data_IF_850781764661
#
_entry.id   IF_850781764661
#
_cell.length_a   1.000
_cell.length_b   1.000
_cell.length_c   1.000
_cell.angle_alpha   90.00
_cell.angle_beta   90.00
_cell.angle_gamma   90.00
#
_symmetry.space_group_name_H-M   'P 1'
#
loop_
_entity.id
_entity.type
_entity.pdbx_description
1 polymer ?
#
# COMPACT_ATOMS: atom_id res chain seq x y z
N UNK A 1 -19.14 31.15 69.19
CA UNK A 1 -17.97 32.00 68.22
C UNK A 1 -16.97 31.31 66.98
N UNK A 2 -17.35 31.26 66.34
CA UNK A 2 -16.15 31.07 65.23
C UNK A 2 -15.16 29.84 65.69
N UNK A 3 -14.49 29.15 64.40
CA UNK A 3 -14.77 29.48 62.29
C UNK A 3 -14.32 28.12 61.78
N UNK A 4 -14.78 27.31 60.92
CA UNK A 4 -14.53 26.01 59.65
C UNK A 4 -12.55 26.00 59.92
N UNK A 5 -12.42 24.78 59.79
CA UNK A 5 -11.44 24.79 58.28
C UNK A 5 -11.33 23.76 58.34
N UNK A 6 -12.49 22.71 56.80
CA UNK A 6 -12.04 22.08 56.11
C UNK A 6 -10.81 22.19 55.12
N UNK A 7 -9.33 21.14 55.47
CA UNK A 7 -8.35 21.08 54.68
C UNK A 7 -8.50 20.40 53.42
N UNK A 8 -8.87 21.38 52.04
CA UNK A 8 -9.19 20.39 50.71
C UNK A 8 -7.52 20.08 50.39
N UNK A 9 -7.05 18.94 49.93
CA UNK A 9 -6.40 18.55 49.15
C UNK A 9 -6.04 18.83 48.00
N UNK A 10 -5.26 19.82 47.34
CA UNK A 10 -5.24 20.18 46.18
C UNK A 10 -4.28 19.19 45.20
N UNK A 11 -3.82 18.23 44.82
CA UNK A 11 -4.00 17.12 43.72
C UNK A 11 -3.27 18.25 42.86
N UNK A 12 -1.97 18.16 41.94
CA UNK A 12 -1.02 19.04 41.27
C UNK A 12 -1.56 17.80 39.60
N UNK A 13 -2.23 18.54 38.72
CA UNK A 13 -2.05 17.61 37.85
C UNK A 13 -1.39 18.13 36.67
N UNK A 14 -0.06 17.36 36.63
CA UNK A 14 0.87 17.32 35.70
C UNK A 14 0.55 17.02 34.35
N UNK A 15 0.33 17.60 33.53
CA UNK A 15 -0.05 17.88 32.04
C UNK A 15 1.40 17.90 31.76
N UNK A 16 2.02 16.78 31.20
CA UNK A 16 3.11 16.62 30.17
C UNK A 16 2.95 16.71 28.70
N UNK A 17 2.00 18.15 28.30
CA UNK A 17 2.38 17.87 26.96
C UNK A 17 3.70 17.79 25.99
N UNK A 18 3.68 16.46 25.28
CA UNK A 18 4.81 16.42 24.09
C UNK A 18 3.84 17.39 23.11
N UNK A 19 4.88 18.43 23.25
CA UNK A 19 4.92 19.77 22.73
C UNK A 19 6.22 18.33 21.29
N UNK A 20 5.78 17.93 20.07
CA UNK A 20 6.59 17.19 19.30
C UNK A 20 6.77 18.45 18.03
N UNK A 21 7.74 19.05 18.36
CA UNK A 21 8.38 20.21 17.93
C UNK A 21 8.72 19.22 16.06
N UNK A 22 7.68 19.06 15.41
CA UNK A 22 7.76 18.60 13.87
C UNK A 22 7.63 19.70 12.98
N UNK A 23 9.96 19.50 12.89
CA UNK A 23 10.38 20.58 11.86
C UNK A 23 9.34 20.84 10.46
N UNK A 24 8.99 21.83 9.65
CA UNK A 24 7.92 21.94 8.56
C UNK A 24 9.09 21.59 7.48
N UNK A 25 8.79 20.35 7.06
CA UNK A 25 8.17 19.75 5.44
C UNK A 25 8.62 18.36 5.22
N UNK A 26 8.15 17.44 6.06
CA UNK A 26 7.79 16.41 5.54
C UNK A 26 6.33 16.56 4.15
N UNK A 27 6.87 15.76 3.23
CA UNK A 27 6.11 15.52 2.46
C UNK A 27 5.07 14.50 2.56
N UNK A 28 3.54 14.87 3.56
CA UNK A 28 2.97 13.81 4.12
C UNK A 28 2.84 12.94 2.83
N UNK A 29 3.06 11.43 3.58
CA UNK A 29 2.36 10.37 3.07
C UNK A 29 0.92 10.85 2.03
N UNK A 30 0.40 10.43 0.92
CA UNK A 30 -0.89 10.89 0.16
C UNK A 30 -1.73 10.12 2.04
N UNK A 31 -2.92 10.66 2.25
CA UNK A 31 -4.08 10.00 3.09
C UNK A 31 -4.12 8.63 2.12
N UNK A 32 -4.75 8.90 1.22
CA UNK A 32 -5.72 7.76 0.01
C UNK A 32 -4.57 6.38 0.60
N UNK A 33 -2.79 6.91 0.65
CA UNK A 33 -1.96 5.85 0.19
C UNK A 33 -2.18 4.65 1.98
N UNK A 34 -2.82 5.70 2.98
CA UNK A 34 -2.99 4.58 3.89
C UNK A 34 -4.18 4.03 4.39
N UNK A 35 -4.93 4.27 3.02
CA UNK A 35 -6.41 3.24 2.91
C UNK A 35 -6.06 1.65 3.17
N UNK A 36 -7.27 1.18 3.23
CA UNK A 36 -7.37 -0.32 3.41
C UNK A 36 -7.06 -0.99 2.12
N UNK A 37 -6.63 -2.28 2.74
CA UNK A 37 -6.05 -3.11 1.36
C UNK A 37 -6.78 -3.21 0.42
N UNK A 38 -7.97 -3.36 0.72
CA UNK A 38 -9.98 -3.13 -0.25
C UNK A 38 -10.21 -1.95 -1.13
N UNK A 39 -9.48 -0.67 -0.89
CA UNK A 39 -9.35 0.59 -1.53
C UNK A 39 -8.39 0.36 -2.85
N UNK A 40 -7.12 0.24 -2.01
CA UNK A 40 -6.14 -0.57 -3.26
C UNK A 40 -6.43 -1.61 -4.25
N UNK A 41 -7.33 -2.85 -4.13
CA UNK A 41 -7.63 -3.92 -4.59
C UNK A 41 -8.79 -3.27 -5.37
N UNK A 42 -9.68 -2.63 -5.28
CA UNK A 42 -10.56 -1.50 -5.65
C UNK A 42 -9.99 -0.90 -6.76
N UNK A 43 -8.72 -0.36 -6.64
CA UNK A 43 -8.65 0.87 -7.95
C UNK A 43 -7.38 0.33 -8.89
N UNK A 44 -6.68 -0.82 -8.41
CA UNK A 44 -5.84 -1.33 -9.54
C UNK A 44 -7.18 -2.50 -10.47
N UNK A 45 -8.32 -2.96 -10.13
CA UNK A 45 -9.67 -2.82 -11.49
C UNK A 45 -9.24 -2.28 -12.32
N UNK A 46 -8.69 -1.03 -12.07
CA UNK A 46 -8.32 -0.43 -13.52
C UNK A 46 -6.93 -0.20 -14.44
N UNK A 47 -6.57 -0.79 -13.85
CA UNK A 47 -5.53 -1.49 -14.61
C UNK A 47 -5.86 -1.79 -15.96
N UNK A 48 -5.00 -1.95 -17.34
CA UNK A 48 -4.05 -0.86 -17.29
C UNK A 48 -3.60 0.60 -17.55
N UNK A 49 -4.71 1.26 -17.09
CA UNK A 49 -5.40 2.65 -17.14
C UNK A 49 -5.06 2.99 -15.88
N UNK A 50 -4.05 4.52 -15.83
CA UNK A 50 -3.95 4.64 -14.48
C UNK A 50 -4.59 4.46 -13.39
N UNK A 51 -4.19 3.64 -12.35
CA UNK A 51 -4.91 3.36 -11.39
C UNK A 51 -4.46 4.15 -10.28
N UNK A 52 -5.68 4.99 -10.06
CA UNK A 52 -5.70 6.10 -8.21
C UNK A 52 -6.10 5.53 -7.34
N UNK A 53 -5.91 6.05 -6.21
CA UNK A 53 -6.24 5.58 -4.84
C UNK A 53 -7.17 5.97 -4.41
N UNK A 54 -8.67 5.53 -4.05
CA UNK A 54 -9.81 7.10 -3.39
C UNK A 54 -10.05 7.95 -4.33
N UNK A 55 -9.79 8.08 -5.66
CA UNK A 55 -9.99 8.82 -7.05
C UNK A 55 -8.63 9.85 -6.90
N UNK A 56 -7.65 10.06 -6.40
CA UNK A 56 -6.78 10.91 -6.45
C UNK A 56 -5.52 10.64 -6.12
N UNK A 57 -4.92 9.43 -5.64
CA UNK A 57 -3.35 9.32 -5.34
C UNK A 57 -2.68 8.06 -6.45
N UNK A 58 -2.18 8.53 -7.41
CA UNK A 58 -1.53 7.42 -8.18
C UNK A 58 -0.56 6.51 -7.26
N UNK A 59 -0.12 5.30 -7.52
CA UNK A 59 0.64 4.47 -6.63
C UNK A 59 1.62 4.68 -6.34
N UNK A 60 2.36 5.01 -7.22
CA UNK A 60 3.90 5.73 -7.30
C UNK A 60 4.25 6.42 -6.64
N UNK A 61 3.19 7.82 -6.02
CA UNK A 61 3.08 8.80 -5.04
C UNK A 61 2.96 8.44 -3.49
N UNK A 62 2.65 7.20 -3.10
CA UNK A 62 2.59 6.27 -1.73
C UNK A 62 4.07 6.39 -1.18
N UNK A 63 5.14 6.69 -2.03
CA UNK A 63 6.70 6.09 -1.64
C UNK A 63 7.26 7.96 -2.14
N UNK A 64 6.42 8.44 -1.14
CA UNK A 64 7.58 9.98 -0.90
C UNK A 64 9.06 9.95 -0.36
N UNK A 65 10.02 10.80 -0.78
CA UNK A 65 10.91 10.36 -0.10
C UNK A 65 11.67 11.06 0.99
N UNK A 66 10.12 11.45 1.44
CA UNK A 66 10.53 11.89 3.37
C UNK A 66 8.83 11.79 3.83
N UNK A 67 9.18 9.69 3.67
CA UNK A 67 7.50 9.40 4.34
C UNK A 67 8.63 9.33 6.08
N UNK A 68 7.30 9.21 6.62
CA UNK A 68 7.68 8.56 8.42
C UNK A 68 7.82 7.50 8.28
N UNK A 69 8.89 6.51 9.35
CA UNK A 69 8.87 5.20 9.49
C UNK A 69 7.39 4.45 9.65
N UNK A 70 6.83 4.84 10.59
CA UNK A 70 5.25 4.85 10.12
C UNK A 70 4.48 4.35 9.12
N UNK A 71 4.60 5.28 8.33
CA UNK A 71 4.00 5.25 7.12
C UNK A 71 4.63 4.38 6.19
N UNK A 72 5.37 4.62 6.46
CA UNK A 72 6.56 3.52 5.30
C UNK A 72 6.26 1.72 5.66
N UNK A 73 6.14 1.69 7.39
CA UNK A 73 5.49 0.45 7.46
C UNK A 73 4.14 -0.09 7.14
N UNK A 74 3.63 1.11 7.05
CA UNK A 74 2.32 0.93 6.89
C UNK A 74 1.83 0.51 5.67
N UNK A 75 2.06 1.57 4.26
CA UNK A 75 2.38 1.34 2.89
C UNK A 75 2.86 -0.23 2.49
N UNK A 76 3.88 0.20 2.77
CA UNK A 76 4.58 -1.55 2.65
C UNK A 76 3.82 -3.15 3.20
N UNK A 77 3.44 -3.01 4.10
CA UNK A 77 2.30 -3.97 5.00
C UNK A 77 0.88 -4.21 3.80
N UNK A 78 0.66 -2.60 3.58
CA UNK A 78 -0.84 -2.73 3.13
C UNK A 78 -0.35 -3.67 1.60
N UNK A 79 0.57 -2.80 0.60
CA UNK A 79 1.09 -3.27 -0.46
C UNK A 79 1.43 -5.01 -1.03
N UNK A 80 2.24 -5.43 0.57
CA UNK A 80 2.10 -6.95 0.91
C UNK A 80 0.98 -7.78 0.55
N UNK A 81 -0.12 -6.85 1.21
CA UNK A 81 -1.08 -7.91 1.59
C UNK A 81 -2.10 -7.41 0.12
N UNK A 82 -2.11 -6.84 -0.45
CA UNK A 82 -2.52 -6.98 -1.60
C UNK A 82 -2.29 -7.76 -2.71
N UNK A 83 -0.71 -7.62 -2.98
CA UNK A 83 0.02 -8.66 -3.59
C UNK A 83 -0.53 -9.90 -3.14
N UNK A 84 -0.61 -9.89 -1.89
CA UNK A 84 -0.99 -11.64 -1.58
C UNK A 84 -2.16 -11.94 -1.88
N UNK A 85 -3.49 -11.54 -1.99
CA UNK A 85 -4.39 -11.46 -2.15
C UNK A 85 -4.61 -11.61 -3.86
N UNK A 86 -4.08 -10.49 -4.60
CA UNK A 86 -3.70 -11.13 -6.05
C UNK A 86 -3.41 -12.62 -6.58
N UNK A 87 -2.28 -12.75 -6.13
CA UNK A 87 -1.07 -14.06 -5.97
C UNK A 87 -1.85 -15.42 -5.56
N UNK A 88 -3.10 -15.10 -4.77
CA UNK A 88 -3.80 -16.33 -4.09
C UNK A 88 -5.11 -16.39 -5.42
N UNK A 89 -5.62 -15.31 -5.54
CA UNK A 89 -7.02 -15.11 -6.84
C UNK A 89 -6.14 -15.86 -8.04
N UNK A 90 -5.00 -15.66 -8.74
CA UNK A 90 -4.41 -16.10 -9.76
C UNK A 90 -4.25 -17.60 -9.80
N UNK A 91 -3.95 -18.12 -8.65
CA UNK A 91 -3.81 -19.59 -8.41
C UNK A 91 -5.15 -20.25 -8.22
N UNK A 92 -6.56 -19.41 -7.39
CA UNK A 92 -7.76 -20.11 -7.42
C UNK A 92 -8.22 -20.05 -8.76
N UNK A 93 -7.92 -18.81 -9.72
CA UNK A 93 -8.75 -18.70 -11.09
C UNK A 93 -8.29 -19.79 -12.29
N UNK A 94 -6.49 -19.76 -11.75
CA UNK A 94 -5.95 -20.77 -12.43
C UNK A 94 -6.20 -22.56 -12.31
N UNK A 95 -7.28 -22.67 -11.10
CA UNK A 95 -7.77 -24.28 -10.97
C UNK A 95 -9.01 -24.43 -11.68
N UNK A 96 -9.19 -25.86 -12.17
CA UNK A 96 -10.64 -25.92 -12.70
C UNK A 96 -11.94 -26.15 -12.39
N UNK A 97 -12.19 -25.26 -11.00
CA UNK A 97 -13.06 -24.71 -10.33
C UNK A 97 -12.72 -22.90 -9.73
N UNK A 98 -12.45 -22.17 -10.60
CA UNK A 98 -12.47 -20.70 -10.19
C UNK A 98 -13.98 -20.05 -10.33
N UNK A 99 -14.03 -19.23 -9.00
CA UNK A 99 -15.38 -18.05 -9.26
C UNK A 99 -14.96 -17.36 -10.15
N UNK A 100 -16.14 -17.20 -10.36
CA UNK A 100 -16.51 -16.35 -11.67
C UNK A 100 -17.12 -15.43 -11.23
N UNK A 101 -16.72 -14.57 -10.06
CA UNK A 101 -17.25 -13.59 -9.29
C UNK A 101 -15.83 -13.02 -9.08
N UNK A 102 -14.71 -12.99 -9.39
CA UNK A 102 -13.72 -13.04 -9.01
C UNK A 102 -12.94 -12.90 -10.24
N UNK A 103 -11.79 -11.62 -10.49
CA UNK A 103 -10.77 -11.68 -11.47
C UNK A 103 -10.36 -13.00 -12.07
N UNK A 104 -10.14 -12.99 -13.76
CA UNK A 104 -9.49 -14.08 -14.30
C UNK A 104 -8.63 -14.27 -13.35
N UNK A 105 -7.47 -15.31 -13.71
CA UNK A 105 -6.01 -15.38 -13.67
C UNK A 105 -5.54 -13.75 -14.23
N UNK A 106 -5.79 -13.66 -15.51
CA UNK A 106 -5.17 -13.09 -16.31
C UNK A 106 -5.48 -11.76 -15.79
N UNK A 107 -6.09 -11.23 -15.75
CA UNK A 107 -7.12 -9.72 -14.69
C UNK A 107 -6.18 -9.88 -13.25
N UNK A 108 -6.44 -10.44 -12.44
CA UNK A 108 -5.03 -10.95 -11.52
C UNK A 108 -3.83 -10.80 -11.32
N UNK A 109 -3.44 -11.34 -12.12
CA UNK A 109 -1.79 -10.77 -12.82
C UNK A 109 -1.50 -9.34 -13.69
N UNK A 110 -2.25 -9.14 -14.21
CA UNK A 110 -1.95 -7.63 -14.55
C UNK A 110 -2.28 -6.78 -13.82
N UNK A 111 -2.87 -6.89 -12.37
CA UNK A 111 -3.00 -6.24 -11.43
C UNK A 111 -2.23 -6.05 -10.71
N UNK A 112 -1.48 -7.91 -10.28
CA UNK A 112 -0.33 -7.65 -9.33
C UNK A 112 0.81 -6.97 -10.22
N UNK A 113 1.17 -6.92 -11.29
CA UNK A 113 2.31 -6.43 -12.27
C UNK A 113 2.05 -4.88 -12.08
N UNK A 114 0.63 -4.44 -12.39
CA UNK A 114 0.93 -3.02 -12.04
C UNK A 114 1.36 -2.19 -10.96
N UNK A 115 0.78 -2.77 -9.52
CA UNK A 115 1.19 -2.77 -8.45
C UNK A 115 2.73 -2.79 -8.32
N UNK A 116 3.47 -3.69 -8.82
CA UNK A 116 4.62 -3.64 -8.74
C UNK A 116 5.54 -2.51 -9.46
N UNK A 117 4.94 -2.33 -10.55
CA UNK A 117 5.37 -1.27 -11.38
C UNK A 117 5.54 -0.02 -10.91
N UNK A 118 4.15 0.22 -10.06
CA UNK A 118 3.94 1.73 -9.84
C UNK A 118 4.37 1.79 -8.53
N UNK A 119 4.94 0.70 -7.87
CA UNK A 119 6.10 1.08 -6.73
C UNK A 119 7.44 0.94 -7.10
N UNK A 120 7.82 0.68 -7.85
CA UNK A 120 9.16 0.57 -8.65
C UNK A 120 9.62 1.72 -9.06
N UNK A 121 8.46 2.56 -9.72
CA UNK A 121 8.48 3.67 -9.79
C UNK A 121 8.42 4.92 -8.60
N UNK A 122 7.71 4.77 -8.29
CA UNK A 122 8.00 5.70 -6.56
C UNK A 122 9.31 5.50 -6.17
N UNK A 123 9.75 3.97 -5.77
CA UNK A 123 10.51 3.82 -5.40
C UNK A 123 12.25 4.18 -6.42
N UNK A 124 12.33 4.48 -7.29
CA UNK A 124 13.07 5.36 -8.20
C UNK A 124 13.31 6.41 -8.36
N UNK A 125 11.83 7.12 -8.08
CA UNK A 125 11.51 8.57 -7.57
C UNK A 125 12.18 9.03 -6.13
N UNK A 126 11.53 8.27 -5.48
CA UNK A 126 12.46 7.85 -4.27
C UNK A 126 14.63 8.59 -4.24
N UNK A 127 14.52 7.56 -4.99
CA UNK A 127 16.35 7.23 -5.11
C UNK A 127 16.57 6.19 -4.25
N UNK A 128 15.62 4.98 -4.43
CA UNK A 128 16.06 4.21 -3.87
C UNK A 128 15.73 3.84 -2.72
N UNK A 129 14.99 4.51 -1.78
CA UNK A 129 14.71 4.22 -0.48
C UNK A 129 14.18 3.29 -0.51
N UNK A 130 13.30 3.10 -0.69
CA UNK A 130 12.14 1.74 -1.13
C UNK A 130 12.60 0.60 -1.25
N UNK A 131 13.61 0.31 -2.61
CA UNK A 131 13.59 -1.09 -2.97
C UNK A 131 13.76 -2.42 -2.19
N UNK A 132 14.17 -2.08 -1.24
CA UNK A 132 13.72 -3.39 -0.13
C UNK A 132 12.20 -3.69 -0.04
N UNK A 133 11.11 -2.93 -0.19
CA UNK A 133 9.82 -3.14 0.21
C UNK A 133 9.50 -3.59 -0.97
N UNK A 134 10.04 -2.85 -2.52
CA UNK A 134 9.26 -3.71 -3.86
C UNK A 134 9.66 -4.56 -3.71
N UNK A 135 11.46 -5.29 -3.49
CA UNK A 135 11.31 -6.75 -3.84
C UNK A 135 10.33 -7.44 -2.77
N UNK A 136 10.03 -7.23 -1.57
CA UNK A 136 9.53 -7.95 -0.65
C UNK A 136 7.52 -8.53 -1.38
N UNK A 137 6.83 -7.11 -2.14
CA UNK A 137 5.73 -6.68 -2.55
C UNK A 137 5.74 -7.31 -4.16
N UNK A 138 7.21 -7.43 -4.93
CA UNK A 138 7.14 -8.70 -5.97
C UNK A 138 7.15 -9.80 -5.75
N UNK A 139 7.93 -9.96 -4.33
CA UNK A 139 8.26 -11.61 -3.96
C UNK A 139 6.83 -12.31 -3.68
N UNK A 140 5.58 -11.30 -3.33
CA UNK A 140 4.37 -11.60 -2.50
C UNK A 140 3.62 -11.56 -4.08
N UNK A 141 3.74 -10.74 -5.10
CA UNK A 141 3.08 -10.90 -6.04
C UNK A 141 2.76 -11.99 -6.96
N UNK A 142 4.64 -12.21 -7.10
CA UNK A 142 5.11 -13.56 -7.79
C UNK A 142 4.47 -14.44 -7.58
N UNK A 143 4.05 -14.41 -6.10
CA UNK A 143 3.72 -16.19 -5.57
C UNK A 143 3.23 -17.10 -5.98
N UNK A 144 3.59 -18.39 -6.74
CA UNK A 144 2.48 -19.12 -7.92
C UNK A 144 2.91 -18.76 -9.35
N UNK A 145 3.17 -17.20 -9.42
CA UNK A 145 3.21 -17.13 -11.25
C UNK A 145 4.23 -17.79 -11.84
N UNK A 146 5.01 -18.48 -11.27
CA UNK A 146 5.98 -19.34 -12.22
C UNK A 146 5.23 -21.17 -12.82
N UNK A 147 4.52 -20.97 -12.25
CA UNK A 147 3.50 -22.16 -12.35
C UNK A 147 2.54 -22.19 -12.89
N UNK A 148 2.26 -20.72 -13.43
CA UNK A 148 0.55 -20.42 -14.36
C UNK A 148 1.20 -20.62 -15.43
N UNK A 149 0.06 -20.43 -16.31
CA UNK A 149 0.21 -20.61 -17.84
C UNK A 149 0.79 -19.17 -18.47
N UNK A 150 1.41 -19.46 -20.08
CA UNK A 150 1.96 -18.41 -20.37
C UNK A 150 1.63 -16.74 -20.57
N UNK A 151 -0.16 -17.20 -21.05
CA UNK A 151 -0.76 -15.82 -20.85
C UNK A 151 -0.82 -14.96 -19.86
N UNK A 152 -0.81 -15.91 -18.40
CA UNK A 152 -1.09 -15.04 -17.12
C UNK A 152 0.27 -14.55 -17.21
N UNK A 153 1.61 -15.18 -16.74
CA UNK A 153 2.71 -14.07 -17.17
C UNK A 153 3.32 -13.39 -17.67
N UNK A 154 2.29 -13.26 -18.88
CA UNK A 154 2.42 -12.31 -19.98
C UNK A 154 1.89 -11.12 -19.47
N UNK A 155 0.62 -11.46 -18.91
CA UNK A 155 -0.69 -10.54 -18.32
C UNK A 155 0.07 -9.33 -16.87
N UNK A 156 0.94 -10.23 -15.95
CA UNK A 156 1.90 -9.90 -15.27
C UNK A 156 3.48 -9.17 -15.75
N UNK A 157 3.83 -9.15 -16.92
CA UNK A 157 5.08 -7.90 -17.18
C UNK A 157 3.90 -6.61 -17.79
N UNK A 158 2.68 -7.39 -18.51
CA UNK A 158 2.39 -5.87 -19.37
C UNK A 158 1.68 -5.03 -17.70
N UNK A 159 1.11 -6.05 -16.95
CA UNK A 159 0.65 -4.95 -15.79
C UNK A 159 1.73 -4.42 -15.07
N UNK A 160 2.91 -4.75 -15.20
CA UNK A 160 4.21 -4.17 -14.24
C UNK A 160 4.85 -3.19 -15.13
N UNK A 161 4.74 -3.28 -16.67
CA UNK A 161 5.63 -2.16 -17.53
C UNK A 161 3.89 -0.73 -17.63
N UNK A 162 3.01 -1.00 -17.33
CA UNK A 162 1.44 -0.13 -17.47
C UNK A 162 2.44 0.61 -15.91
N UNK A 163 2.50 -0.25 -15.02
CA UNK A 163 2.61 0.49 -13.98
C UNK A 163 3.92 1.58 -13.72
N UNK A 164 4.89 1.31 -14.32
CA UNK A 164 6.54 1.44 -14.38
C UNK A 164 6.23 3.18 -15.14
N UNK A 165 5.02 3.15 -16.34
CA UNK A 165 4.53 4.53 -17.04
C UNK A 165 4.10 5.02 -16.27
N UNK A 166 2.83 4.65 -15.98
CA UNK A 166 1.83 5.85 -15.79
C UNK A 166 0.99 5.28 -13.89
N UNK A 167 1.68 4.67 -13.31
CA UNK A 167 1.48 4.19 -11.91
C UNK A 167 1.33 5.25 -10.90
#
# INVERSE_FOLDING_TARGET
MRKSLAVALLLPVVLVAFAGCSDGRKISTPPACLAAPEFWLTALSSAPERVVIEESTPISECLPEKQTVANQEEVGRTAVIVASSLSSSIKEQSAASGNQNSPSAEEAALMAGYLVGALEKGANESGGIHDVMVTRVEAAARNGLDAAGPSVRQQYQEGRDAGLADG
#
